data_IF_894030362858
#
_entry.id   IF_894030362858
#
_cell.length_a   1.000
_cell.length_b   1.000
_cell.length_c   1.000
_cell.angle_alpha   90.00
_cell.angle_beta   90.00
_cell.angle_gamma   90.00
#
_symmetry.space_group_name_H-M   'P 1'
#
loop_
_entity.id
_entity.type
_entity.pdbx_description
1 polymer ?
#
# COMPACT_ATOMS: atom_id res chain seq x y z
N UNK A 1 11.51 6.53 -14.64
CA UNK A 1 11.09 5.65 -13.57
C UNK A 1 11.82 4.71 -13.72
N UNK A 2 13.27 3.99 -12.24
CA UNK A 2 13.68 3.15 -12.28
C UNK A 2 12.72 2.53 -11.62
N UNK A 3 12.51 0.99 -11.57
CA UNK A 3 11.65 -0.06 -10.96
C UNK A 3 11.54 0.22 -9.40
N UNK A 4 12.91 0.73 -8.76
CA UNK A 4 12.23 1.10 -7.61
C UNK A 4 11.23 2.12 -7.28
N UNK A 5 11.49 2.84 -8.34
CA UNK A 5 10.49 4.76 -8.21
C UNK A 5 9.31 3.99 -8.20
N UNK A 6 9.14 3.03 -9.62
CA UNK A 6 7.93 3.10 -9.67
C UNK A 6 7.08 1.99 -8.73
N UNK A 7 8.01 1.00 -8.14
CA UNK A 7 7.20 0.50 -7.11
C UNK A 7 6.59 1.10 -6.13
N UNK A 8 7.76 1.83 -5.34
CA UNK A 8 7.31 2.97 -4.15
C UNK A 8 5.84 3.27 -5.12
N UNK A 9 5.64 4.51 -5.93
CA UNK A 9 4.69 4.60 -6.22
C UNK A 9 3.65 4.38 -6.40
N UNK A 10 3.48 2.54 -6.68
CA UNK A 10 2.22 1.72 -7.00
C UNK A 10 1.88 1.61 -5.53
N UNK A 11 3.34 1.12 -4.43
CA UNK A 11 2.93 1.28 -2.93
C UNK A 11 1.88 2.20 -2.30
N UNK A 12 2.26 3.50 -2.73
CA UNK A 12 1.47 4.74 -2.70
C UNK A 12 0.02 5.11 -3.22
N UNK A 13 0.16 4.07 -4.56
CA UNK A 13 -1.73 4.25 -5.01
C UNK A 13 -2.39 3.46 -4.42
N UNK A 14 -2.11 1.71 -4.52
CA UNK A 14 -2.56 0.93 -3.57
C UNK A 14 -3.00 1.37 -2.12
N UNK A 15 -2.00 1.67 -1.30
CA UNK A 15 -2.24 2.23 0.28
C UNK A 15 -3.42 3.22 -0.08
N UNK A 16 -3.75 4.17 -1.25
CA UNK A 16 -4.71 5.48 -0.67
C UNK A 16 -5.97 4.73 -0.93
N UNK A 17 -6.08 3.86 -2.37
CA UNK A 17 -7.14 3.27 -2.71
C UNK A 17 -7.25 2.00 -1.34
N UNK A 18 -6.54 1.64 -0.65
CA UNK A 18 -6.98 0.76 0.29
C UNK A 18 -7.68 1.44 1.36
N UNK A 19 -7.29 2.56 1.68
CA UNK A 19 -8.25 3.61 2.52
C UNK A 19 -9.37 3.89 2.68
N UNK A 20 -9.50 4.51 0.89
CA UNK A 20 -10.90 4.61 0.74
C UNK A 20 -11.98 3.34 0.45
N UNK A 21 -10.95 2.28 0.49
CA UNK A 21 -12.21 1.38 0.50
C UNK A 21 -12.52 1.05 1.88
N UNK A 22 -11.43 1.24 2.55
CA UNK A 22 -11.67 1.03 4.25
C UNK A 22 -12.83 2.04 4.64
N UNK A 23 -12.91 3.37 4.36
CA UNK A 23 -13.89 4.04 4.90
C UNK A 23 -15.09 3.97 4.22
N UNK A 24 -15.25 3.35 2.97
CA UNK A 24 -16.49 3.22 2.01
C UNK A 24 -16.94 1.97 2.04
N UNK A 25 -16.54 0.90 1.98
CA UNK A 25 -16.93 -0.67 2.06
C UNK A 25 -16.30 -0.84 3.26
N UNK A 26 -15.67 -1.50 4.13
CA UNK A 26 -14.99 -1.98 5.42
C UNK A 26 -13.86 -1.64 6.02
N UNK A 27 -13.86 -1.45 6.83
CA UNK A 27 -12.49 -1.50 7.45
C UNK A 27 -11.77 -2.81 7.58
N UNK A 28 -11.88 -3.79 7.42
CA UNK A 28 -11.02 -4.91 6.81
C UNK A 28 -10.08 -5.09 5.53
N UNK A 29 -10.06 -3.42 4.97
CA UNK A 29 -9.31 -3.31 4.37
C UNK A 29 -8.00 -2.38 4.25
N UNK A 30 -7.95 -2.19 5.57
CA UNK A 30 -6.71 -2.14 6.24
C UNK A 30 -5.64 -3.09 6.39
N UNK A 31 -6.17 -4.04 6.48
CA UNK A 31 -5.52 -5.45 6.68
C UNK A 31 -4.32 -5.56 5.25
N UNK A 32 -4.82 -4.65 4.47
CA UNK A 32 -4.37 -4.83 2.95
C UNK A 32 -3.30 -3.79 2.97
N UNK A 33 -3.41 -2.45 3.36
CA UNK A 33 -2.78 -1.52 3.99
C UNK A 33 -1.59 -2.04 4.45
N UNK A 34 -1.84 -2.53 5.58
CA UNK A 34 -0.83 -3.09 6.71
C UNK A 34 0.38 -4.04 5.96
N UNK A 35 0.26 -4.78 4.98
CA UNK A 35 0.50 -6.36 3.92
C UNK A 35 1.74 -5.24 2.86
N UNK A 36 0.73 -4.10 2.47
CA UNK A 36 1.95 -2.86 1.77
C UNK A 36 2.75 -2.66 2.49
N UNK A 37 2.56 -1.86 3.65
CA UNK A 37 3.67 -1.44 4.84
C UNK A 37 4.28 -2.51 5.30
N UNK A 38 4.21 -3.54 5.19
CA UNK A 38 5.22 -4.43 5.59
C UNK A 38 6.42 -4.72 4.81
N UNK A 39 5.45 -4.99 3.69
CA UNK A 39 6.75 -5.22 2.37
C UNK A 39 7.18 -4.15 1.78
N UNK A 40 7.01 -2.82 2.13
CA UNK A 40 7.93 -1.90 1.88
C UNK A 40 9.25 -1.68 2.94
N UNK A 41 8.49 -2.23 3.96
CA UNK A 41 9.73 -2.21 5.70
C UNK A 41 10.90 -3.30 5.06
N UNK A 42 10.08 -4.66 4.06
CA UNK A 42 11.05 -5.60 3.82
C UNK A 42 11.79 -5.46 2.65
N UNK A 43 11.53 -4.22 1.83
CA UNK A 43 12.66 -3.72 0.78
C UNK A 43 13.23 -2.87 1.11
N UNK A 44 13.33 -2.30 2.71
CA UNK A 44 14.13 -1.19 2.61
C UNK A 44 15.57 -1.90 3.52
N UNK A 45 15.40 -3.47 3.42
CA UNK A 45 16.89 -3.87 3.84
C UNK A 45 17.11 -4.78 2.85
#
# INVERSE_FOLDING_TARGET
MTVNEGLRLMAGVFTLISIILAHYVSPWWLLFTAFIALNLIQSAF
#
